data_IF_910983903557
#
_entry.id   IF_910983903557
#
_cell.length_a   1.000
_cell.length_b   1.000
_cell.length_c   1.000
_cell.angle_alpha   90.00
_cell.angle_beta   90.00
_cell.angle_gamma   90.00
#
_symmetry.space_group_name_H-M   'P 1'
#
loop_
_entity.id
_entity.type
_entity.pdbx_description
1 polymer ?
#
# COMPACT_ATOMS: atom_id res chain seq x y z
N UNK A 1 -17.52 15.21 5.24
CA UNK A 1 -16.74 14.35 4.82
C UNK A 1 -16.97 15.28 3.30
N UNK A 2 -15.32 16.21 3.08
CA UNK A 2 -15.85 17.13 1.78
C UNK A 2 -14.42 16.48 0.79
N UNK A 3 -15.14 15.97 -0.20
CA UNK A 3 -14.50 15.22 -1.15
C UNK A 3 -13.62 16.19 -1.74
N UNK A 4 -12.37 15.79 -2.15
CA UNK A 4 -11.21 16.42 -3.08
C UNK A 4 -11.75 16.78 -4.33
N UNK A 5 -12.79 17.51 -4.99
CA UNK A 5 -13.07 17.87 -6.28
C UNK A 5 -12.45 19.57 -6.64
N UNK A 6 -11.29 19.43 -6.17
CA UNK A 6 -10.59 20.63 -6.33
C UNK A 6 -9.51 20.18 -7.75
N UNK A 7 -10.15 20.49 -8.96
CA UNK A 7 -9.15 20.29 -9.76
C UNK A 7 -10.50 19.74 -11.42
N UNK A 8 -11.35 18.93 -11.27
CA UNK A 8 -12.16 18.34 -12.04
C UNK A 8 -13.08 19.36 -12.64
N UNK A 9 -12.20 20.07 -14.41
CA UNK A 9 -12.90 20.88 -15.13
C UNK A 9 -14.35 19.56 -15.50
N UNK A 10 -15.41 20.12 -15.11
CA UNK A 10 -16.55 19.50 -16.10
C UNK A 10 -16.21 18.84 -17.14
N UNK A 11 -15.88 18.26 -17.84
CA UNK A 11 -16.08 17.78 -19.12
C UNK A 11 -17.56 17.17 -19.11
N UNK A 12 -18.54 18.22 -19.92
CA UNK A 12 -19.66 17.75 -20.72
C UNK A 12 -19.78 16.16 -21.43
N UNK A 13 -19.70 15.28 -20.59
CA UNK A 13 -19.47 13.97 -21.26
C UNK A 13 -21.91 13.65 -21.03
N UNK A 14 -21.03 13.42 -22.65
CA UNK A 14 -22.63 13.36 -23.22
C UNK A 14 -22.91 11.74 -22.70
N UNK A 15 -23.94 10.91 -21.99
CA UNK A 15 -24.19 9.99 -21.43
C UNK A 15 -25.21 9.25 -22.54
N UNK A 16 -25.20 8.24 -22.75
CA UNK A 16 -26.58 7.25 -23.21
C UNK A 16 -27.38 6.98 -22.65
N UNK A 17 -28.32 6.77 -23.21
CA UNK A 17 -29.41 6.14 -22.49
C UNK A 17 -29.09 5.26 -21.45
N UNK A 18 -30.06 4.77 -20.27
CA UNK A 18 -28.97 3.21 -19.96
C UNK A 18 -29.97 2.45 -20.77
N UNK A 19 -30.77 1.71 -21.30
CA UNK A 19 -30.76 0.74 -22.63
C UNK A 19 -29.64 0.37 -23.07
N UNK A 20 -29.40 1.97 -23.97
CA UNK A 20 -28.13 1.56 -24.83
C UNK A 20 -26.89 1.71 -24.15
N UNK A 21 -26.60 1.96 -22.94
CA UNK A 21 -25.80 1.49 -22.28
C UNK A 21 -25.24 0.14 -22.13
N UNK A 22 -26.40 -0.35 -21.30
CA UNK A 22 -26.62 -2.11 -20.93
C UNK A 22 -26.51 -2.92 -22.09
N UNK A 23 -26.95 -2.42 -23.65
CA UNK A 23 -26.97 -3.26 -24.55
C UNK A 23 -25.09 -3.23 -24.85
N UNK A 24 -24.59 -1.91 -25.09
CA UNK A 24 -23.38 -1.98 -25.04
C UNK A 24 -22.49 -2.62 -24.08
N UNK A 25 -22.86 -2.52 -23.02
CA UNK A 25 -21.71 -3.02 -21.81
C UNK A 25 -21.10 -2.34 -21.45
N UNK A 26 -20.33 -1.34 -21.93
CA UNK A 26 -19.24 -0.24 -21.52
C UNK A 26 -19.51 0.87 -21.87
N UNK A 27 -19.11 2.16 -21.27
CA UNK A 27 -18.69 3.33 -21.96
C UNK A 27 -17.57 4.03 -21.61
N UNK A 28 -16.44 4.02 -23.14
CA UNK A 28 -15.21 4.37 -22.97
C UNK A 28 -15.29 6.05 -23.64
N UNK A 29 -14.54 6.52 -22.03
CA UNK A 29 -14.14 8.39 -22.32
C UNK A 29 -12.71 8.46 -22.85
N UNK A 30 -12.44 9.04 -24.01
CA UNK A 30 -11.03 9.71 -24.50
C UNK A 30 -10.05 9.89 -22.74
N UNK A 31 -9.22 9.65 -23.03
CA UNK A 31 -8.15 9.52 -22.10
C UNK A 31 -8.11 11.65 -21.98
N UNK A 32 -7.87 12.22 -20.95
CA UNK A 32 -7.57 13.26 -20.80
C UNK A 32 -6.36 13.73 -21.78
N UNK A 33 -6.35 15.23 -22.60
CA UNK A 33 -5.06 15.32 -23.38
C UNK A 33 -4.23 16.34 -22.63
N UNK A 34 -3.76 16.56 -20.91
CA UNK A 34 -2.84 16.94 -20.35
C UNK A 34 -2.32 15.55 -19.26
N UNK A 35 -1.62 15.32 -18.64
CA UNK A 35 -1.17 14.47 -17.97
C UNK A 35 -1.50 15.66 -16.51
N UNK A 36 -2.41 14.51 -15.78
CA UNK A 36 -2.06 15.38 -14.26
C UNK A 36 -0.93 15.22 -13.78
N UNK A 37 -0.86 16.17 -13.08
CA UNK A 37 0.89 16.56 -12.69
C UNK A 37 0.42 16.98 -10.66
N UNK A 38 0.93 15.56 -10.59
CA UNK A 38 0.75 15.97 -8.35
C UNK A 38 1.17 16.94 -8.26
N UNK A 39 0.17 18.17 -7.28
CA UNK A 39 0.63 19.10 -6.86
C UNK A 39 1.19 20.08 -7.26
N UNK A 40 1.44 20.03 -8.52
CA UNK A 40 1.62 21.15 -9.93
C UNK A 40 1.07 22.42 -9.00
N UNK A 41 -0.36 22.62 -8.96
CA UNK A 41 -1.03 24.02 -8.88
C UNK A 41 -0.44 24.22 -7.41
N UNK A 42 -0.57 23.66 -6.41
CA UNK A 42 0.26 23.95 -4.90
C UNK A 42 1.44 24.29 -5.29
N UNK A 43 2.37 23.98 -6.14
CA UNK A 43 3.78 24.42 -6.60
C UNK A 43 3.56 25.85 -7.18
N UNK A 44 2.98 25.95 -8.10
CA UNK A 44 2.79 27.04 -8.58
C UNK A 44 2.03 28.09 -7.91
N UNK A 45 1.57 28.56 -6.93
CA UNK A 45 1.06 29.15 -6.29
C UNK A 45 0.19 28.63 -5.08
N UNK A 46 0.90 28.45 -4.16
CA UNK A 46 0.34 27.44 -2.67
C UNK A 46 -0.75 28.09 -1.93
N UNK A 47 -0.56 30.06 -1.77
CA UNK A 47 -1.54 30.82 -1.12
C UNK A 47 -3.24 30.55 -2.03
N UNK A 48 -3.26 30.82 -3.43
CA UNK A 48 -4.29 30.14 -4.25
C UNK A 48 -4.91 28.72 -3.89
N UNK A 49 -3.82 27.98 -4.06
CA UNK A 49 -4.40 26.71 -4.11
C UNK A 49 -3.57 26.14 -2.68
N UNK A 50 -4.13 26.03 -1.48
CA UNK A 50 -3.60 25.65 -0.34
C UNK A 50 -4.05 24.28 -0.42
N UNK A 51 -3.33 23.51 0.49
CA UNK A 51 -3.57 22.01 0.94
C UNK A 51 -4.30 22.13 1.93
N UNK A 52 -5.17 20.93 2.30
CA UNK A 52 -6.41 20.66 3.46
C UNK A 52 -5.82 20.90 4.83
N UNK A 53 -4.49 20.98 4.82
CA UNK A 53 -3.79 21.20 5.99
C UNK A 53 -4.27 22.40 7.21
N UNK A 54 -4.15 22.42 8.32
CA UNK A 54 -3.91 23.75 9.49
C UNK A 54 -3.48 25.06 8.55
N UNK A 55 -2.20 24.71 8.17
CA UNK A 55 -1.28 25.81 8.21
C UNK A 55 -1.88 26.24 6.22
N UNK A 56 -2.33 24.97 5.69
CA UNK A 56 -2.54 25.05 4.11
C UNK A 56 -1.14 24.90 3.20
N UNK A 57 -0.13 24.31 4.05
CA UNK A 57 1.04 24.19 3.38
C UNK A 57 1.62 22.31 3.67
N UNK A 58 2.70 21.64 3.66
CA UNK A 58 3.00 20.38 3.91
C UNK A 58 3.48 20.76 5.36
N UNK A 59 2.64 20.00 6.50
CA UNK A 59 3.23 20.40 8.21
C UNK A 59 4.14 19.28 8.50
N UNK A 60 5.78 19.83 8.56
CA UNK A 60 6.89 19.12 9.12
C UNK A 60 6.70 18.87 10.45
N UNK A 61 5.87 19.51 11.34
CA UNK A 61 5.57 19.61 12.52
C UNK A 61 4.21 20.06 12.31
N UNK A 62 3.59 18.95 12.96
CA UNK A 62 1.60 19.61 13.23
C UNK A 62 0.95 19.50 14.59
N UNK A 63 0.82 21.03 15.06
CA UNK A 63 0.48 21.28 16.23
C UNK A 63 -0.76 20.30 16.67
N UNK A 64 -1.58 19.84 15.65
CA UNK A 64 -3.03 18.98 16.15
C UNK A 64 -2.35 17.96 16.30
N UNK A 65 -1.16 16.72 16.16
CA UNK A 65 -0.81 16.09 16.65
C UNK A 65 -0.27 15.77 18.26
N UNK A 66 0.49 16.89 17.74
CA UNK A 66 1.72 16.67 19.51
C UNK A 66 0.17 17.24 20.47
N UNK A 67 -0.38 18.11 20.35
CA UNK A 67 -2.00 18.48 21.13
C UNK A 67 -2.05 17.34 21.80
N UNK A 68 -2.02 15.70 21.35
CA UNK A 68 -2.61 14.86 21.80
C UNK A 68 -2.04 13.85 22.97
N UNK A 69 -0.43 14.88 23.16
CA UNK A 69 0.26 14.30 24.02
C UNK A 69 0.99 12.79 24.25
N UNK A 70 0.90 11.97 23.15
CA UNK A 70 0.98 10.55 22.64
C UNK A 70 2.75 10.49 22.74
N UNK A 71 3.71 9.58 23.67
CA UNK A 71 5.59 10.16 23.64
C UNK A 71 5.48 9.21 22.49
N UNK A 72 4.54 7.83 21.94
CA UNK A 72 4.68 7.36 20.29
C UNK A 72 4.48 7.73 19.55
N UNK A 73 3.68 9.17 19.09
CA UNK A 73 3.40 9.88 17.78
C UNK A 73 3.68 11.19 18.29
N UNK A 74 4.72 11.76 18.71
CA UNK A 74 5.02 13.73 18.51
C UNK A 74 4.67 13.85 17.18
N UNK A 75 4.72 15.22 17.36
CA UNK A 75 3.71 15.63 15.92
C UNK A 75 4.73 16.14 15.06
N UNK A 76 5.58 15.20 14.95
CA UNK A 76 6.94 15.44 13.85
C UNK A 76 7.65 13.69 13.68
N UNK A 77 7.79 14.03 12.38
CA UNK A 77 9.07 12.58 12.24
C UNK A 77 10.22 12.13 13.32
N UNK A 78 10.20 11.01 13.93
CA UNK A 78 11.17 10.87 15.12
C UNK A 78 11.41 9.26 15.10
N UNK A 79 12.85 9.37 15.34
CA UNK A 79 12.85 7.65 15.82
C UNK A 79 12.84 7.11 17.53
N UNK A 80 11.90 6.37 17.66
CA UNK A 80 11.46 5.71 18.42
C UNK A 80 13.01 4.97 19.07
N UNK A 81 13.91 5.26 20.11
CA UNK A 81 14.96 4.55 20.90
C UNK A 81 14.14 3.45 21.48
N UNK A 82 13.21 3.55 22.30
CA UNK A 82 12.79 2.29 23.42
C UNK A 82 11.97 1.39 22.46
N UNK A 83 11.18 1.57 21.40
CA UNK A 83 10.73 1.00 20.50
C UNK A 83 12.11 0.02 19.70
N UNK A 84 12.86 0.40 19.31
CA UNK A 84 13.87 0.12 18.92
C UNK A 84 14.69 -0.61 19.82
N UNK A 85 14.89 -0.48 20.65
CA UNK A 85 15.52 -1.63 22.28
C UNK A 85 14.52 -2.98 21.82
N UNK A 86 13.11 -2.12 22.15
CA UNK A 86 12.34 -3.80 22.69
C UNK A 86 12.28 -4.47 21.35
N UNK A 87 12.25 -3.97 20.17
CA UNK A 87 12.10 -5.18 19.08
C UNK A 87 13.77 -5.47 18.78
N UNK A 88 14.93 -5.50 19.37
CA UNK A 88 16.42 -5.82 19.33
C UNK A 88 16.35 -7.32 20.86
N UNK A 89 15.43 -6.47 21.33
CA UNK A 89 15.35 -7.83 22.27
C UNK A 89 14.60 -8.94 22.20
N UNK A 90 13.64 -9.05 21.77
CA UNK A 90 12.26 -9.77 20.64
C UNK A 90 13.56 -10.47 19.74
N UNK A 91 14.24 -9.89 18.90
CA UNK A 91 15.20 -10.29 18.06
C UNK A 91 16.08 -11.36 18.29
N UNK A 92 16.66 -10.67 19.57
CA UNK A 92 17.66 -11.62 20.32
C UNK A 92 17.19 -12.99 20.77
N UNK A 93 15.77 -12.92 21.33
CA UNK A 93 15.16 -14.39 21.57
C UNK A 93 14.12 -14.98 20.45
N UNK A 94 13.99 -14.50 19.20
CA UNK A 94 13.39 -14.70 18.19
C UNK A 94 13.79 -14.38 16.64
N UNK A 95 14.98 -14.87 16.75
CA UNK A 95 16.04 -14.13 15.26
C UNK A 95 15.29 -14.57 14.00
N UNK A 96 14.19 -14.77 13.28
CA UNK A 96 13.21 -15.08 13.14
C UNK A 96 12.61 -13.95 12.52
N UNK A 97 12.19 -12.79 11.32
CA UNK A 97 11.17 -12.20 11.47
C UNK A 97 10.38 -12.47 10.41
N UNK A 98 8.56 -12.54 10.76
CA UNK A 98 7.99 -12.94 9.70
C UNK A 98 7.65 -11.56 8.77
N UNK A 99 7.86 -12.11 7.09
CA UNK A 99 6.88 -10.91 6.35
C UNK A 99 6.30 -11.77 5.99
N UNK A 100 5.02 -11.07 6.16
CA UNK A 100 3.40 -11.65 5.52
C UNK A 100 3.11 -10.52 3.93
N UNK A 101 4.33 -10.38 3.22
CA UNK A 101 4.10 -9.31 1.75
C UNK A 101 2.82 -9.92 1.37
N UNK A 102 2.12 -9.01 0.47
CA UNK A 102 0.79 -9.02 -0.42
C UNK A 102 1.01 -10.66 -1.60
N UNK A 103 0.58 -11.74 -1.77
CA UNK A 103 0.62 -13.06 -2.32
C UNK A 103 0.53 -12.60 -3.71
N UNK A 104 1.64 -13.00 -4.61
CA UNK A 104 1.67 -13.46 -6.21
C UNK A 104 0.59 -13.58 -7.04
N UNK A 105 -0.38 -14.39 -6.49
CA UNK A 105 -1.04 -15.68 -7.03
C UNK A 105 -2.73 -15.86 -7.16
N UNK A 106 -2.83 -14.89 -6.27
CA UNK A 106 -4.19 -14.38 -5.14
C UNK A 106 -4.33 -13.07 -4.77
N UNK A 107 -5.82 -12.19 -4.65
CA UNK A 107 -5.70 -11.12 -4.08
C UNK A 107 -6.41 -11.89 -2.87
N UNK A 108 -5.59 -11.10 -1.31
CA UNK A 108 -5.18 -11.55 -0.23
C UNK A 108 -6.01 -12.92 -0.26
N UNK A 109 -6.69 -13.45 0.37
CA UNK A 109 -7.44 -14.95 0.78
C UNK A 109 -8.53 -15.25 -0.55
N UNK A 110 -9.04 -14.06 -1.82
CA UNK A 110 -10.04 -14.36 -2.50
C UNK A 110 -8.99 -15.15 -3.89
N UNK A 111 -9.73 -16.22 -4.40
CA UNK A 111 -8.93 -17.74 -5.09
C UNK A 111 -8.30 -18.34 -4.46
N UNK A 112 -7.89 -18.40 -3.14
CA UNK A 112 -6.81 -19.07 -2.83
C UNK A 112 -7.40 -20.41 -3.08
N UNK A 113 -8.37 -20.90 -3.00
CA UNK A 113 -8.81 -22.52 -2.99
C UNK A 113 -8.51 -22.69 -4.96
N UNK A 114 -8.28 -21.37 -5.99
CA UNK A 114 -8.28 -21.54 -7.20
C UNK A 114 -7.03 -22.65 -7.70
N UNK A 115 -7.16 -23.12 -9.14
CA UNK A 115 -5.89 -23.60 -9.33
C UNK A 115 -4.64 -22.69 -9.47
N UNK A 116 -4.76 -22.02 -9.71
CA UNK A 116 -3.65 -20.79 -9.72
C UNK A 116 -2.81 -20.73 -8.51
N UNK A 117 -3.53 -20.36 -7.27
CA UNK A 117 -2.96 -20.13 -6.02
C UNK A 117 -2.85 -21.70 -5.64
N UNK A 118 -3.37 -22.89 -5.58
CA UNK A 118 -2.84 -24.24 -5.61
C UNK A 118 -1.72 -24.54 -6.39
N UNK A 119 -1.46 -24.31 -7.25
CA UNK A 119 0.01 -24.55 -7.93
C UNK A 119 1.58 -23.94 -7.60
N UNK A 120 0.98 -23.25 -6.42
CA UNK A 120 2.60 -22.78 -5.40
C UNK A 120 2.30 -22.79 -4.79
N UNK A 121 1.64 -23.95 -4.02
CA UNK A 121 1.54 -24.16 -2.99
C UNK A 121 2.66 -25.40 -2.98
N UNK A 122 3.41 -25.54 -1.36
CA UNK A 122 4.28 -27.00 -1.51
C UNK A 122 3.63 -28.01 -0.82
N UNK A 123 3.43 -29.22 -1.19
CA UNK A 123 2.77 -30.26 -0.73
C UNK A 123 1.26 -29.94 0.07
N UNK A 124 0.20 -29.06 -0.84
CA UNK A 124 -1.07 -28.12 -0.21
C UNK A 124 -0.22 -26.95 0.69
N UNK A 125 0.47 -26.59 1.13
CA UNK A 125 0.81 -25.43 1.90
C UNK A 125 1.74 -24.41 1.20
N UNK A 126 1.24 -23.25 2.29
CA UNK A 126 1.92 -22.12 1.45
C UNK A 126 3.60 -21.97 1.79
N UNK A 127 4.25 -21.79 0.53
CA UNK A 127 5.57 -21.78 0.63
C UNK A 127 5.99 -20.74 2.18
N UNK A 128 6.74 -21.40 2.80
CA UNK A 128 7.89 -20.26 3.65
C UNK A 128 9.18 -19.66 2.92
N UNK A 129 9.44 -18.77 2.53
CA UNK A 129 11.00 -18.14 1.87
C UNK A 129 11.76 -17.74 3.08
N UNK A 130 13.02 -18.28 2.76
CA UNK A 130 14.10 -18.25 4.26
C UNK A 130 15.20 -18.29 3.52
N UNK A 131 16.48 -17.00 3.85
CA UNK A 131 17.51 -17.32 3.26
C UNK A 131 18.46 -18.45 3.19
N UNK A 132 19.44 -19.39 2.68
CA UNK A 132 19.53 -20.69 2.97
C UNK A 132 20.40 -20.86 3.95
N UNK A 133 21.18 -19.86 4.28
CA UNK A 133 22.26 -20.52 5.91
C UNK A 133 21.27 -19.71 7.12
N UNK A 134 19.82 -19.59 7.02
CA UNK A 134 18.91 -19.62 8.21
C UNK A 134 18.32 -21.37 8.33
N UNK A 135 18.11 -21.93 6.77
CA UNK A 135 17.54 -22.90 6.71
C UNK A 135 18.50 -23.61 6.81
N UNK A 136 19.80 -23.78 6.14
CA UNK A 136 20.93 -24.63 6.90
C UNK A 136 20.46 -24.98 7.81
N UNK A 137 20.87 -24.21 8.92
CA UNK A 137 21.47 -23.75 10.30
C UNK A 137 20.11 -23.89 10.98
N UNK A 138 18.62 -24.55 10.43
CA UNK A 138 17.50 -25.30 11.35
C UNK A 138 17.48 -26.94 10.39
N UNK A 139 18.79 -27.69 9.66
CA UNK A 139 18.44 -28.57 8.98
C UNK A 139 17.50 -28.43 7.89
N UNK A 140 17.60 -27.55 7.02
CA UNK A 140 16.32 -27.72 5.73
C UNK A 140 17.25 -27.27 4.84
N UNK A 141 17.72 -28.48 3.69
CA UNK A 141 18.08 -28.29 2.56
C UNK A 141 17.75 -26.80 1.64
N UNK A 142 18.75 -26.40 1.22
CA UNK A 142 18.51 -25.90 0.33
C UNK A 142 17.21 -26.10 -1.22
N UNK A 143 16.18 -25.83 -0.97
CA UNK A 143 15.33 -26.47 -2.03
C UNK A 143 15.47 -25.48 -3.83
N UNK A 144 15.94 -25.86 -4.60
CA UNK A 144 16.08 -25.12 -6.23
C UNK A 144 13.72 -24.96 -6.35
N UNK A 145 13.35 -23.86 -6.69
CA UNK A 145 12.53 -23.52 -7.52
C UNK A 145 11.72 -25.22 -8.73
N UNK A 146 11.25 -25.86 -8.16
CA UNK A 146 10.72 -26.94 -8.65
C UNK A 146 10.59 -28.56 -8.08
N UNK A 147 11.07 -28.66 -7.29
CA UNK A 147 11.57 -29.89 -6.66
C UNK A 147 10.88 -30.67 -5.96
N UNK A 148 10.02 -31.05 -5.82
CA UNK A 148 8.91 -32.26 -5.08
C UNK A 148 9.89 -33.06 -4.15
N UNK A 149 9.51 -33.09 -2.74
CA UNK A 149 9.88 -33.90 -1.81
C UNK A 149 9.07 -35.55 -2.02
#
# INVERSE_FOLDING_TARGET
MRSQDRGRRRRVIALPSFDDFWQQGVLEYSAPERPQIFLADFRADPERYPLSTPSGKIELFSATVAGFGYRECPGHPWWDEQEAARQRQEAARWPLHLLSSQPRARLHSQYDHGSVSRATKVQGREPLWMHPSDAQGRGYPRRQRGESL
#
